data_IF_856772453303
#
_entry.id   IF_856772453303
#
_cell.length_a   1.000
_cell.length_b   1.000
_cell.length_c   1.000
_cell.angle_alpha   90.00
_cell.angle_beta   90.00
_cell.angle_gamma   90.00
#
_symmetry.space_group_name_H-M   'P 1'
#
loop_
_entity.id
_entity.type
_entity.pdbx_description
1 polymer ?
#
# COMPACT_ATOMS: atom_id res chain seq x y z
N UNK A 1 0.30 -10.44 -13.53
CA UNK A 1 0.28 -10.54 -11.98
C UNK A 1 0.11 -8.91 -11.95
N UNK A 2 -0.63 -8.12 -10.71
CA UNK A 2 -0.83 -7.03 -11.04
C UNK A 2 0.01 -6.64 -9.55
N UNK A 3 0.52 -5.39 -10.00
CA UNK A 3 1.35 -4.91 -8.68
C UNK A 3 1.07 -3.53 -8.52
N UNK A 4 1.37 -2.91 -7.14
CA UNK A 4 0.61 -2.09 -6.28
C UNK A 4 1.62 -1.51 -5.73
N UNK A 5 1.42 0.13 -5.63
CA UNK A 5 2.04 1.17 -4.86
C UNK A 5 1.75 1.34 -3.56
N UNK A 6 2.39 1.09 -2.55
CA UNK A 6 1.63 1.84 -1.17
C UNK A 6 2.51 2.99 -1.01
N UNK A 7 1.46 3.85 -0.39
CA UNK A 7 2.51 5.03 0.41
C UNK A 7 2.13 4.77 2.05
N UNK A 8 3.37 4.85 2.52
CA UNK A 8 2.63 4.56 4.16
C UNK A 8 4.11 5.19 5.36
N UNK A 9 2.88 5.97 6.55
CA UNK A 9 4.03 6.52 7.37
C UNK A 9 3.18 6.63 8.26
N UNK A 10 4.02 6.41 9.31
CA UNK A 10 4.13 6.30 11.18
C UNK A 10 2.86 4.67 11.44
N UNK A 11 3.57 3.69 11.02
CA UNK A 11 2.10 2.77 10.34
C UNK A 11 0.52 3.08 9.74
N UNK A 12 0.79 3.91 9.15
CA UNK A 12 -0.68 3.72 8.62
C UNK A 12 -0.34 4.17 6.93
N UNK A 13 -1.28 3.16 6.37
CA UNK A 13 -1.70 2.93 4.99
C UNK A 13 -2.24 4.40 4.12
N UNK A 14 -1.59 5.06 3.64
CA UNK A 14 -2.29 6.03 2.92
C UNK A 14 -2.87 5.65 1.56
N UNK A 15 -2.24 4.92 0.83
CA UNK A 15 -2.71 4.14 -0.30
C UNK A 15 -2.28 3.06 -1.06
N UNK A 16 -3.36 2.32 -1.34
CA UNK A 16 -2.77 1.59 -2.32
C UNK A 16 -3.26 1.16 -3.59
N UNK A 17 -2.56 1.39 -4.36
CA UNK A 17 -3.11 1.64 -6.53
C UNK A 17 -2.47 0.61 -7.00
N UNK A 18 -2.69 0.41 -8.22
CA UNK A 18 -1.85 -0.34 -9.37
C UNK A 18 -0.70 0.38 -9.32
N UNK A 19 0.44 0.23 -9.79
CA UNK A 19 1.76 0.94 -10.73
C UNK A 19 1.55 1.72 -11.16
N UNK A 20 1.06 1.49 -12.35
CA UNK A 20 0.25 2.42 -13.21
C UNK A 20 -0.57 3.52 -12.71
N UNK A 21 -1.09 3.28 -11.35
CA UNK A 21 -2.11 4.34 -11.36
C UNK A 21 -1.59 6.04 -11.14
N UNK A 22 -2.26 7.21 -10.90
CA UNK A 22 -1.58 8.50 -10.58
C UNK A 22 -1.37 8.52 -8.70
N UNK A 23 -0.21 7.43 -8.06
CA UNK A 23 0.13 7.64 -6.90
C UNK A 23 0.49 9.24 -6.31
N UNK A 24 1.04 10.38 -7.39
CA UNK A 24 1.42 11.78 -6.76
C UNK A 24 0.09 12.49 -6.68
N UNK A 25 -0.77 11.87 -7.68
CA UNK A 25 -2.28 12.70 -7.30
C UNK A 25 -2.89 11.94 -5.91
N UNK A 26 -2.89 10.41 -5.57
CA UNK A 26 -3.92 9.59 -4.81
C UNK A 26 -3.00 10.36 -3.09
N UNK A 27 -1.66 10.59 -3.24
CA UNK A 27 -1.14 11.17 -2.40
C UNK A 27 -1.67 12.66 -1.94
N UNK A 28 -1.29 13.20 -2.91
CA UNK A 28 -1.62 14.86 -2.55
C UNK A 28 -2.81 14.94 -2.13
N UNK A 29 -4.31 14.29 -2.12
CA UNK A 29 -5.73 14.13 -2.26
C UNK A 29 -6.27 13.47 -0.72
N UNK A 30 -5.58 12.37 -0.29
CA UNK A 30 -5.23 12.09 0.53
C UNK A 30 -4.36 12.67 2.04
N UNK A 31 -3.25 13.25 1.98
CA UNK A 31 -2.65 13.84 2.52
C UNK A 31 -3.31 15.38 2.63
N UNK A 32 -3.80 16.06 1.96
CA UNK A 32 -4.41 16.89 2.16
C UNK A 32 -5.54 17.13 3.38
N UNK A 33 -6.14 15.64 3.08
CA UNK A 33 -7.42 15.93 4.29
C UNK A 33 -7.25 14.83 5.75
N UNK A 34 -6.31 13.98 5.26
CA UNK A 34 -5.79 13.38 6.76
C UNK A 34 -4.58 14.22 7.82
N UNK A 35 -3.71 14.82 6.77
CA UNK A 35 -2.88 15.14 7.98
C UNK A 35 -1.95 16.89 7.38
N UNK A 36 -1.54 17.37 8.13
CA UNK A 36 -1.25 18.72 7.87
C UNK A 36 -0.09 18.94 6.73
N UNK A 37 0.74 20.00 6.87
CA UNK A 37 2.08 19.74 5.65
C UNK A 37 3.13 18.93 6.82
N UNK A 38 4.23 18.35 5.88
CA UNK A 38 5.38 17.65 6.50
C UNK A 38 5.28 16.47 7.13
N UNK A 39 4.50 15.26 6.44
CA UNK A 39 4.66 13.99 6.56
C UNK A 39 5.54 13.32 5.84
N UNK A 40 6.37 12.26 5.71
CA UNK A 40 7.70 11.85 5.48
C UNK A 40 7.30 10.51 4.98
N UNK A 41 6.35 10.25 3.77
CA UNK A 41 5.70 9.43 3.23
C UNK A 41 6.29 8.26 2.59
N UNK A 42 6.97 6.66 2.94
CA UNK A 42 7.47 5.86 2.55
C UNK A 42 6.64 5.33 1.31
N UNK A 43 7.43 5.29 0.12
CA UNK A 43 6.36 4.31 -1.18
C UNK A 43 7.18 3.36 -1.63
N UNK A 44 6.34 2.44 -1.27
CA UNK A 44 7.25 1.40 -1.64
C UNK A 44 6.24 0.91 -2.90
N UNK A 45 6.95 0.48 -4.08
CA UNK A 45 6.61 -0.05 -5.26
C UNK A 45 6.81 -1.35 -5.55
N UNK A 46 5.77 -2.00 -6.65
CA UNK A 46 6.07 -3.32 -7.12
C UNK A 46 5.53 -4.78 -5.90
N UNK A 47 4.80 -3.79 -5.23
CA UNK A 47 4.13 -4.80 -4.17
C UNK A 47 3.14 -5.64 -4.69
N UNK A 48 2.66 -7.01 -3.73
CA UNK A 48 1.72 -7.91 -4.74
C UNK A 48 0.71 -8.09 -3.29
N UNK A 49 -0.58 -7.96 -3.47
CA UNK A 49 -1.76 -8.25 -2.51
C UNK A 49 -1.77 -9.77 -2.49
N UNK A 50 -2.14 -10.13 -1.20
CA UNK A 50 -2.10 -11.75 -1.10
C UNK A 50 -2.82 -11.84 0.32
N UNK A 51 -3.49 -12.93 0.34
CA UNK A 51 -4.30 -13.85 1.97
C UNK A 51 -3.18 -14.72 2.13
N UNK A 52 -1.74 -14.92 1.71
CA UNK A 52 -1.24 -16.12 1.77
C UNK A 52 0.03 -15.92 1.22
N UNK A 53 0.99 -14.86 2.20
CA UNK A 53 2.22 -14.76 1.79
C UNK A 53 3.22 -16.10 1.91
N UNK A 54 4.46 -16.23 0.74
CA UNK A 54 5.00 -17.44 0.75
C UNK A 54 6.51 -17.37 1.81
N UNK A 55 7.17 -18.28 2.43
CA UNK A 55 7.66 -17.64 3.47
C UNK A 55 8.89 -16.82 2.82
N UNK A 56 9.35 -16.93 1.46
CA UNK A 56 10.31 -16.02 0.99
C UNK A 56 9.61 -14.72 0.53
N UNK A 57 8.59 -14.64 0.58
CA UNK A 57 8.01 -13.10 0.30
C UNK A 57 8.30 -12.13 1.79
N UNK A 58 8.89 -10.99 1.54
CA UNK A 58 9.04 -9.75 2.12
C UNK A 58 7.75 -8.62 2.37
N UNK A 59 7.48 -9.32 3.84
CA UNK A 59 6.37 -8.49 3.95
C UNK A 59 6.33 -6.62 4.06
N UNK A 60 6.14 -6.06 2.98
CA UNK A 60 5.43 -4.97 2.87
C UNK A 60 4.88 -4.22 3.88
N UNK A 61 3.34 -4.46 4.21
CA UNK A 61 1.90 -4.04 4.60
C UNK A 61 1.45 -5.33 5.06
N UNK A 62 0.79 -5.37 6.50
CA UNK A 62 0.32 -6.25 6.87
C UNK A 62 -0.91 -5.52 7.48
N UNK A 63 -2.56 -6.11 6.99
CA UNK A 63 -3.69 -5.51 7.58
C UNK A 63 -3.56 -6.00 8.86
N UNK A 64 -3.80 -4.57 9.64
CA UNK A 64 -3.22 -4.58 11.44
C UNK A 64 -5.71 -4.31 11.64
N UNK A 65 -5.14 -4.16 12.86
CA UNK A 65 -6.83 -3.73 13.66
C UNK A 65 -7.01 -2.37 13.03
N UNK A 66 -5.85 -1.00 12.31
CA UNK A 66 -6.41 -0.21 11.70
C UNK A 66 -6.80 -0.01 9.98
N UNK A 67 -6.97 -0.81 9.70
CA UNK A 67 -7.42 -0.81 8.07
C UNK A 67 -7.14 -1.81 7.15
N UNK A 68 -8.57 -2.04 6.65
CA UNK A 68 -8.26 -2.99 5.37
C UNK A 68 -7.66 -2.55 3.88
N UNK A 69 -6.50 -3.98 4.00
CA UNK A 69 -5.87 -3.41 2.49
C UNK A 69 -6.54 -3.77 1.39
N UNK A 70 -7.03 -2.92 0.51
CA UNK A 70 -7.94 -3.03 -0.59
C UNK A 70 -7.18 -2.30 -2.09
N UNK A 71 -7.56 -3.42 -3.31
CA UNK A 71 -7.19 -3.48 -4.27
C UNK A 71 -8.24 -2.42 -4.46
N UNK A 72 -8.07 -1.64 -6.47
CA UNK A 72 -8.59 -1.15 -6.94
C UNK A 72 -10.18 -1.09 -7.34
N UNK A 73 -10.27 -2.57 -7.34
CA UNK A 73 -11.59 -3.22 -7.62
C UNK A 73 -12.43 -3.05 -5.96
N UNK A 74 -11.88 -2.78 -5.03
CA UNK A 74 -12.34 -2.95 -3.31
C UNK A 74 -12.21 -4.13 -3.04
N UNK A 75 -11.27 -5.14 -3.43
CA UNK A 75 -11.02 -6.50 -2.85
C UNK A 75 -10.19 -6.19 -1.74
N UNK A 76 -9.98 -6.80 -0.47
CA UNK A 76 -9.97 -6.64 0.65
C UNK A 76 -8.59 -8.29 0.95
N UNK A 77 -7.75 -7.82 0.86
CA UNK A 77 -6.27 -8.63 1.41
C UNK A 77 -5.91 -8.63 2.72
N UNK A 78 -5.26 -9.33 3.29
CA UNK A 78 -4.05 -9.39 4.57
C UNK A 78 -3.03 -8.81 4.09
N UNK A 79 -2.55 -8.98 2.91
CA UNK A 79 -0.92 -9.17 2.92
C UNK A 79 -0.63 -8.24 1.69
N UNK A 80 0.54 -6.98 1.80
CA UNK A 80 1.24 -6.76 0.84
C UNK A 80 2.72 -7.07 0.98
N UNK A 81 3.12 -7.80 -0.14
CA UNK A 81 4.55 -8.73 -0.07
C UNK A 81 5.29 -8.05 -1.09
N UNK A 82 6.59 -8.10 -1.29
CA UNK A 82 7.42 -7.64 -2.37
C UNK A 82 8.00 -9.40 -2.57
N UNK A 83 7.98 -9.83 -3.83
CA UNK A 83 8.89 -11.41 -4.28
C UNK A 83 10.31 -10.89 -4.65
N UNK A 84 11.46 -11.59 -4.33
CA UNK A 84 12.71 -11.33 -4.96
C UNK A 84 12.31 -12.14 -6.00
N UNK A 85 12.52 -11.95 -7.14
CA UNK A 85 12.64 -12.70 -8.69
C UNK A 85 13.73 -12.54 -8.81
#
# INVERSE_FOLDING_TARGET
MRTYTLAIADDVLFVCLPDEADIAGAIRDTTCTAYGHGIELEISRGAILTDRPDPEDQVIWSDGPDGELTDAEGRAFRYAVRRRS
#
